data_IF_074353906742
#
_entry.id   IF_074353906742
#
_cell.length_a   1.000
_cell.length_b   1.000
_cell.length_c   1.000
_cell.angle_alpha   90.00
_cell.angle_beta   90.00
_cell.angle_gamma   90.00
#
_symmetry.space_group_name_H-M   'P 1'
#
loop_
_entity.id
_entity.type
_entity.pdbx_description
1 polymer ?
#
# COMPACT_ATOMS: atom_id res chain seq x y z
N UNK A 1 3.10 5.40 0.86
CA UNK A 1 4.31 5.01 0.08
C UNK A 1 4.64 5.12 -1.79
N UNK A 2 5.12 6.58 -2.46
CA UNK A 2 4.48 6.74 -3.52
C UNK A 2 5.68 6.75 -4.46
N UNK A 3 6.86 6.24 -4.26
CA UNK A 3 8.54 7.01 -4.89
C UNK A 3 8.25 5.62 -5.92
N UNK A 4 8.04 5.08 -6.57
CA UNK A 4 8.01 3.42 -7.27
C UNK A 4 8.32 4.25 -9.15
N UNK A 5 9.41 4.22 -9.61
CA UNK A 5 9.84 4.28 -10.87
C UNK A 5 8.29 3.27 -11.97
N UNK A 6 8.34 2.26 -11.50
CA UNK A 6 7.40 0.85 -12.44
C UNK A 6 8.24 0.87 -13.80
N UNK A 7 9.68 0.65 -13.70
CA UNK A 7 10.21 -0.13 -14.75
C UNK A 7 9.59 -1.42 -15.24
N UNK A 8 9.25 -2.37 -14.40
CA UNK A 8 8.56 -3.50 -14.64
C UNK A 8 7.25 -3.61 -14.91
N UNK A 9 6.45 -2.81 -15.46
CA UNK A 9 5.02 -2.15 -15.96
C UNK A 9 4.94 -1.92 -17.60
N UNK A 10 5.83 -1.56 -17.91
CA UNK A 10 6.31 -0.99 -18.80
C UNK A 10 5.68 -0.07 -19.21
N UNK A 11 5.33 0.98 -18.47
CA UNK A 11 4.14 2.04 -19.02
C UNK A 11 4.43 3.18 -18.92
N UNK A 12 4.15 4.29 -19.38
CA UNK A 12 4.80 5.24 -19.67
C UNK A 12 4.66 6.14 -18.48
N UNK A 13 3.92 5.76 -17.82
CA UNK A 13 3.77 6.12 -16.27
C UNK A 13 4.43 5.81 -15.46
N UNK A 14 4.80 6.67 -14.07
CA UNK A 14 5.39 6.42 -12.81
C UNK A 14 4.72 5.19 -12.35
N UNK A 15 5.05 4.09 -11.48
CA UNK A 15 3.70 3.05 -11.04
C UNK A 15 2.50 3.67 -10.17
N UNK A 16 3.04 4.37 -9.15
CA UNK A 16 1.33 4.45 -8.72
C UNK A 16 0.93 5.52 -9.44
N UNK A 17 0.82 5.85 -10.78
CA UNK A 17 0.41 6.78 -11.48
C UNK A 17 -0.19 5.66 -12.88
N UNK A 18 0.07 5.00 -12.63
CA UNK A 18 -0.05 3.66 -13.37
C UNK A 18 -1.75 3.24 -13.49
N UNK A 19 -2.52 3.87 -14.42
CA UNK A 19 -4.03 3.14 -14.35
C UNK A 19 -4.63 1.90 -14.59
N UNK A 20 -5.08 2.05 -13.33
CA UNK A 20 -5.87 0.44 -13.08
C UNK A 20 -7.71 0.88 -13.92
N UNK A 21 -8.15 -0.05 -14.47
CA UNK A 21 -9.48 0.72 -14.88
C UNK A 21 -10.12 2.00 -15.15
N UNK A 22 -9.11 2.75 -15.89
CA UNK A 22 -9.24 4.25 -15.63
C UNK A 22 -8.67 5.31 -14.83
N UNK A 23 -8.48 4.48 -13.77
CA UNK A 23 -7.91 5.57 -12.58
C UNK A 23 -6.17 5.66 -12.17
N UNK A 24 -5.73 6.08 -11.54
CA UNK A 24 -4.20 5.75 -11.13
C UNK A 24 -4.19 5.40 -9.89
N UNK A 25 -3.52 4.18 -9.48
CA UNK A 25 -3.44 3.42 -8.50
C UNK A 25 -2.97 4.39 -7.26
N UNK A 26 -2.49 4.85 -7.06
CA UNK A 26 -2.19 5.98 -6.07
C UNK A 26 -3.87 6.87 -5.52
N UNK A 27 -4.42 6.92 -6.84
CA UNK A 27 -5.86 7.97 -6.35
C UNK A 27 -7.06 6.72 -5.56
N UNK A 28 -6.74 5.18 -5.64
CA UNK A 28 -7.59 4.76 -5.54
C UNK A 28 -7.14 4.42 -4.12
N UNK A 29 -6.06 4.21 -3.81
CA UNK A 29 -5.39 4.06 -2.68
C UNK A 29 -6.33 4.89 -1.38
N UNK A 30 -5.24 6.34 -1.94
CA UNK A 30 -5.99 7.52 -1.22
C UNK A 30 -7.76 7.51 -1.03
N UNK A 31 -8.51 7.13 -2.01
CA UNK A 31 -9.72 7.10 -1.72
C UNK A 31 -10.51 5.96 -0.71
N UNK A 32 -9.41 4.83 -0.68
CA UNK A 32 -9.61 3.68 0.16
C UNK A 32 -9.26 4.46 1.33
N UNK A 33 -8.03 4.77 2.10
CA UNK A 33 -7.83 6.18 3.01
C UNK A 33 -8.71 6.96 3.31
N UNK A 34 -9.17 7.92 2.59
CA UNK A 34 -10.21 8.59 3.00
C UNK A 34 -11.38 8.16 3.43
N UNK A 35 -11.75 7.19 2.56
CA UNK A 35 -13.47 6.29 3.18
C UNK A 35 -13.13 6.00 4.38
N UNK A 36 -12.20 5.67 5.02
CA UNK A 36 -11.56 4.71 6.25
C UNK A 36 -11.20 5.65 7.32
N UNK A 37 -11.68 5.10 8.78
CA UNK A 37 -11.15 5.92 10.01
C UNK A 37 -9.76 6.53 10.23
N UNK A 38 -8.67 6.88 9.40
CA UNK A 38 -7.53 7.17 9.20
C UNK A 38 -8.36 8.98 9.13
N UNK A 39 -7.41 9.71 10.18
CA UNK A 39 -7.53 10.93 10.41
C UNK A 39 -6.85 11.54 9.27
N UNK A 40 -5.65 11.92 9.41
CA UNK A 40 -4.44 12.43 8.18
C UNK A 40 -4.10 11.36 7.59
N UNK A 41 -3.66 12.27 6.38
CA UNK A 41 -3.19 11.25 4.86
C UNK A 41 -2.02 12.11 4.43
N UNK A 42 -0.60 11.63 4.49
CA UNK A 42 0.56 12.23 4.44
C UNK A 42 0.98 11.26 2.65
N UNK A 43 1.74 11.70 1.87
CA UNK A 43 2.05 10.87 0.67
C UNK A 43 3.68 11.03 1.04
N UNK A 44 4.64 10.12 1.10
CA UNK A 44 5.87 9.65 1.17
C UNK A 44 6.46 9.38 -0.63
N UNK A 45 6.88 11.00 -0.89
CA UNK A 45 6.99 10.83 -2.31
C UNK A 45 8.95 10.62 -2.28
N UNK A 46 9.43 10.38 -3.78
CA UNK A 46 10.65 10.34 -3.80
C UNK A 46 11.34 11.29 -5.21
N UNK A 47 12.39 11.59 -5.74
CA UNK A 47 12.82 12.33 -6.95
C UNK A 47 12.66 11.46 -8.21
N UNK A 48 12.37 9.70 -7.75
CA UNK A 48 12.37 8.71 -8.59
C UNK A 48 10.96 8.94 -8.94
N UNK A 49 9.88 9.55 -8.71
CA UNK A 49 8.38 9.72 -8.95
C UNK A 49 7.80 11.53 -8.88
N UNK A 50 8.50 11.69 -10.00
CA UNK A 50 8.35 13.89 -9.71
C UNK A 50 6.81 13.96 -10.01
N UNK A 51 6.31 13.03 -11.38
CA UNK A 51 5.04 13.33 -11.78
C UNK A 51 3.92 12.92 -10.82
N UNK A 52 4.06 11.82 -9.72
CA UNK A 52 3.68 11.42 -8.65
C UNK A 52 3.57 12.65 -7.25
N UNK A 53 4.45 13.38 -7.33
CA UNK A 53 4.59 14.38 -6.80
C UNK A 53 3.62 15.55 -6.89
N UNK A 54 4.01 15.97 -8.15
CA UNK A 54 3.02 16.68 -8.75
C UNK A 54 1.57 16.52 -9.05
N UNK A 55 0.70 15.31 -9.34
CA UNK A 55 -0.40 15.43 -8.93
C UNK A 55 -0.71 14.66 -7.71
N UNK A 56 -0.22 14.68 -6.69
CA UNK A 56 -0.78 14.51 -5.36
C UNK A 56 -0.55 16.29 -4.60
N UNK A 57 0.60 16.66 -4.99
CA UNK A 57 0.62 18.47 -4.47
C UNK A 57 -0.71 19.29 -5.29
N UNK A 58 -1.28 18.79 -6.37
CA UNK A 58 -2.77 19.42 -6.85
C UNK A 58 -4.16 19.01 -6.17
N UNK A 59 -3.93 18.32 -5.31
CA UNK A 59 -4.79 17.84 -4.04
C UNK A 59 -4.85 18.03 -3.52
N UNK A 60 -6.07 18.29 -2.74
CA UNK A 60 -6.32 18.66 -1.40
C UNK A 60 -6.56 17.85 -0.63
N UNK A 61 -6.12 18.09 0.60
CA UNK A 61 -6.19 16.72 1.93
C UNK A 61 -4.94 16.15 2.04
N UNK A 62 -4.06 16.18 1.01
CA UNK A 62 -2.22 14.94 0.81
C UNK A 62 -1.27 16.34 0.96
N UNK A 63 -0.29 16.02 2.63
CA UNK A 63 0.56 16.54 2.85
C UNK A 63 1.49 15.56 2.09
N UNK A 64 2.31 16.16 1.22
CA UNK A 64 3.99 15.29 0.76
C UNK A 64 5.62 15.61 1.54
N UNK A 65 5.56 14.22 1.90
CA UNK A 65 6.58 14.44 2.61
C UNK A 65 8.00 13.59 1.44
N UNK A 66 9.08 14.19 1.25
CA UNK A 66 9.53 13.83 0.22
C UNK A 66 10.80 13.11 1.01
N UNK A 67 11.29 11.52 0.54
CA UNK A 67 12.46 10.82 0.75
C UNK A 67 13.44 10.54 -0.44
N UNK A 68 14.26 9.99 0.17
CA UNK A 68 15.82 9.89 -1.02
C UNK A 68 15.49 8.71 -1.86
N UNK A 69 14.67 8.33 -2.14
CA UNK A 69 13.68 6.80 -2.98
C UNK A 69 14.90 5.65 -3.40
N UNK A 70 15.66 5.28 -1.86
CA UNK A 70 16.84 4.84 -1.69
C UNK A 70 16.13 3.28 -1.75
N UNK A 71 15.04 3.47 -1.38
CA UNK A 71 13.97 1.92 -1.47
C UNK A 71 12.66 1.92 -0.25
N UNK A 72 12.24 0.69 -0.51
CA UNK A 72 11.02 1.00 0.74
C UNK A 72 11.42 0.77 1.89
N UNK A 73 12.13 0.15 2.72
CA UNK A 73 12.63 0.42 4.18
C UNK A 73 13.11 1.71 4.53
N UNK A 74 14.27 2.02 3.73
CA UNK A 74 14.48 2.88 4.10
C UNK A 74 14.39 4.70 4.16
N UNK A 75 13.52 4.31 2.72
CA UNK A 75 12.26 5.67 2.91
C UNK A 75 11.27 5.94 3.95
N UNK A 76 10.99 4.42 4.08
CA UNK A 76 9.96 3.96 5.34
C UNK A 76 10.52 4.74 6.47
N UNK A 77 11.93 4.08 7.00
CA UNK A 77 12.42 4.69 8.30
C UNK A 77 12.52 6.10 8.10
N UNK A 78 12.98 6.94 6.99
CA UNK A 78 12.76 8.03 7.20
C UNK A 78 11.44 9.02 7.16
N UNK A 79 10.96 8.19 6.74
CA UNK A 79 9.37 8.99 6.92
C UNK A 79 8.64 9.21 8.87
N UNK A 80 9.62 7.80 9.48
CA UNK A 80 9.03 7.54 10.69
C UNK A 80 9.90 8.69 11.63
N UNK A 81 10.84 9.41 11.34
CA UNK A 81 11.77 9.61 11.83
C UNK A 81 11.14 11.62 11.81
N UNK A 82 10.25 11.63 10.78
CA UNK A 82 9.70 12.73 11.51
C UNK A 82 8.78 13.25 11.86
N UNK A 83 8.95 14.31 13.06
CA UNK A 83 8.94 14.86 14.29
C UNK A 83 7.04 15.30 14.47
N UNK A 84 6.76 15.24 12.91
CA UNK A 84 5.23 15.87 12.73
C UNK A 84 4.48 14.71 12.58
N UNK A 85 4.74 12.99 12.75
CA UNK A 85 4.10 12.27 12.78
C UNK A 85 4.42 11.89 13.79
N UNK A 86 3.58 10.90 14.52
CA UNK A 86 3.59 10.24 15.66
C UNK A 86 2.28 9.27 15.51
N UNK A 87 3.25 8.17 16.14
CA UNK A 87 2.47 6.42 16.30
C UNK A 87 1.28 6.99 16.89
N UNK A 88 -0.28 6.09 16.56
CA UNK A 88 -0.12 5.03 15.61
C UNK A 88 -0.04 5.23 14.28
N UNK A 89 0.59 4.87 13.20
CA UNK A 89 0.36 5.18 11.78
C UNK A 89 0.40 3.83 11.05
N UNK A 90 -0.27 4.23 10.15
CA UNK A 90 -0.84 3.05 9.06
C UNK A 90 0.18 3.86 7.94
N UNK A 91 0.75 3.07 7.60
CA UNK A 91 1.62 2.99 6.58
C UNK A 91 0.95 1.80 5.38
N UNK A 92 0.92 2.79 3.88
CA UNK A 92 0.26 1.78 2.71
C UNK A 92 1.15 1.91 1.85
N UNK A 93 1.36 0.90 1.02
CA UNK A 93 2.14 0.92 -0.20
C UNK A 93 1.21 1.29 -1.67
N UNK A 94 1.62 1.95 -2.49
CA UNK A 94 0.40 2.96 -3.66
C UNK A 94 0.12 2.14 -4.82
N UNK A 95 0.67 0.62 -4.69
CA UNK A 95 0.47 -0.12 -5.58
C UNK A 95 -0.63 -1.32 -5.20
N UNK A 96 -1.57 -0.67 -4.35
CA UNK A 96 -2.63 -1.85 -3.65
C UNK A 96 -3.68 -0.80 -4.08
N UNK A 97 -4.46 -1.28 -5.81
CA UNK A 97 -5.46 -0.93 -6.24
C UNK A 97 -6.84 -0.97 -5.85
N UNK A 98 -6.44 -2.54 -5.07
CA UNK A 98 -7.88 -3.00 -4.78
C UNK A 98 -8.23 -2.52 -3.29
N UNK A 99 -7.36 -1.57 -2.63
CA UNK A 99 -7.43 -1.58 -1.12
C UNK A 99 -8.74 -0.96 -0.61
N UNK A 100 -9.82 -0.81 0.07
CA UNK A 100 -10.75 -0.39 0.22
C UNK A 100 -10.81 -0.03 1.98
N UNK A 101 -11.88 1.23 2.16
CA UNK A 101 -11.97 1.36 3.81
C UNK A 101 -12.42 0.29 4.84
N UNK A 102 -12.77 -0.50 3.88
CA UNK A 102 -13.70 -1.61 5.01
C UNK A 102 -12.23 -2.38 5.43
N UNK A 103 -11.27 -2.93 4.13
CA UNK A 103 -10.02 -3.21 4.63
C UNK A 103 -8.76 -2.59 5.88
N UNK A 104 -9.04 -1.67 5.40
CA UNK A 104 -8.21 -0.50 6.57
C UNK A 104 -8.80 -0.70 7.62
N UNK A 105 -9.98 -0.54 7.52
CA UNK A 105 -10.97 -0.75 9.72
C UNK A 105 -10.76 -1.43 10.06
N UNK A 106 -10.69 -3.13 9.36
CA UNK A 106 -10.55 -4.08 10.08
C UNK A 106 -8.79 -4.17 10.35
N UNK A 107 -8.35 -3.90 10.00
CA UNK A 107 -6.54 -3.90 10.30
C UNK A 107 -6.70 -2.89 11.50
N UNK A 108 -7.13 -1.72 11.11
CA UNK A 108 -7.35 -0.43 12.39
C UNK A 108 -8.12 -1.40 14.04
N UNK A 109 -9.23 -1.75 13.45
CA UNK A 109 -9.51 -2.44 14.71
C UNK A 109 -8.96 -3.52 15.32
N UNK A 110 -7.99 -4.62 14.50
CA UNK A 110 -7.39 -5.80 14.77
C UNK A 110 -6.08 -5.35 15.59
N UNK A 111 -5.56 -3.95 15.52
CA UNK A 111 -4.67 -3.04 15.84
C UNK A 111 -5.28 -2.80 17.14
N UNK A 112 -6.60 -2.18 17.51
CA UNK A 112 -6.92 -1.48 18.37
C UNK A 112 -6.12 -0.79 19.36
N UNK A 113 -6.22 -1.33 21.42
CA UNK A 113 -5.00 -0.62 21.64
C UNK A 113 -3.88 -1.24 21.79
N UNK A 114 -3.29 -2.22 21.08
CA UNK A 114 -1.95 -2.70 21.18
C UNK A 114 -0.72 -1.41 20.83
N UNK A 115 0.72 -1.53 21.31
CA UNK A 115 1.29 -1.16 21.86
C UNK A 115 2.64 -1.28 20.48
N UNK A 116 2.18 -2.83 19.79
CA UNK A 116 3.20 -3.38 18.64
C UNK A 116 3.06 -2.88 17.09
N UNK A 117 3.81 -2.47 16.87
CA UNK A 117 4.16 -2.65 15.38
C UNK A 117 3.50 -3.97 14.58
N UNK A 118 2.75 -4.21 13.25
CA UNK A 118 2.24 -5.15 12.49
C UNK A 118 2.41 -4.51 11.51
N UNK A 119 3.16 -6.04 10.69
CA UNK A 119 3.32 -5.95 9.17
C UNK A 119 2.15 -6.77 8.85
N UNK A 120 1.32 -6.57 7.90
CA UNK A 120 0.64 -6.93 7.15
C UNK A 120 0.24 -7.79 5.88
N UNK A 121 0.08 -9.35 5.77
CA UNK A 121 0.82 -10.03 5.35
C UNK A 121 -0.37 -10.96 4.60
N UNK A 122 -0.37 -11.63 3.51
CA UNK A 122 -1.07 -12.32 3.20
C UNK A 122 -0.22 -13.69 2.79
N UNK A 123 -1.41 -15.04 2.67
CA UNK A 123 -0.35 -16.38 2.54
C UNK A 123 -0.01 -15.93 0.81
N UNK A 124 1.24 -16.52 0.77
CA UNK A 124 1.87 -16.93 -0.46
C UNK A 124 1.04 -17.58 -2.01
N UNK A 125 0.55 -18.32 -0.99
CA UNK A 125 -0.29 -19.12 -2.08
C UNK A 125 -2.00 -18.70 -2.61
N UNK A 126 -2.18 -17.95 -1.79
CA UNK A 126 -3.49 -16.85 -2.43
C UNK A 126 -3.09 -15.88 -3.51
N UNK A 127 -1.73 -14.90 -3.35
CA UNK A 127 -0.85 -14.53 -4.41
C UNK A 127 -1.05 -15.46 -6.03
N UNK A 128 -0.42 -16.90 -5.46
CA UNK A 128 -0.46 -17.97 -6.56
C UNK A 128 -1.46 -17.59 -7.27
N UNK A 129 -2.57 -18.04 -6.73
CA UNK A 129 -3.73 -18.41 -6.95
C UNK A 129 -4.71 -17.01 -7.74
N UNK A 130 -4.18 -15.92 -7.54
CA UNK A 130 -4.80 -14.77 -7.84
C UNK A 130 -3.83 -14.81 -9.50
N UNK A 131 -3.25 -15.51 -9.74
CA UNK A 131 -1.93 -15.50 -10.72
C UNK A 131 -0.93 -14.24 -11.04
N UNK A 132 -0.99 -13.32 -9.95
CA UNK A 132 -0.08 -12.33 -9.61
C UNK A 132 1.23 -12.35 -8.68
N UNK A 133 2.18 -11.29 -8.82
CA UNK A 133 3.50 -11.26 -8.41
C UNK A 133 3.87 -11.79 -7.24
N UNK A 134 4.75 -12.68 -7.07
CA UNK A 134 5.24 -12.93 -5.60
C UNK A 134 6.21 -12.91 -5.05
N UNK A 135 6.76 -11.73 -5.58
CA UNK A 135 8.70 -11.56 -5.26
C UNK A 135 8.79 -10.66 -3.94
N UNK A 136 7.59 -10.63 -3.71
CA UNK A 136 8.12 -10.02 -2.21
C UNK A 136 7.17 -11.01 -1.11
N UNK A 137 8.90 -12.19 0.00
CA UNK A 137 8.30 -12.81 0.89
C UNK A 137 8.97 -11.87 2.29
N UNK A 138 8.13 -12.60 3.38
CA UNK A 138 8.51 -12.18 4.84
C UNK A 138 9.57 -13.63 5.32
N UNK A 139 10.89 -12.74 5.27
CA UNK A 139 11.40 -13.63 6.20
C UNK A 139 11.92 -13.96 7.30
N UNK A 140 11.42 -15.05 8.19
CA UNK A 140 11.93 -16.43 7.24
C UNK A 140 10.77 -17.09 6.99
N UNK A 141 9.15 -16.26 7.07
CA UNK A 141 8.21 -16.88 6.99
C UNK A 141 7.78 -16.86 5.58
N UNK A 142 8.85 -17.90 4.66
CA UNK A 142 8.48 -17.44 3.04
C UNK A 142 7.41 -17.77 2.61
N UNK A 143 6.73 -18.57 3.32
CA UNK A 143 4.49 -18.71 3.08
C UNK A 143 4.05 -17.70 3.10
N UNK A 144 4.70 -16.76 3.87
CA UNK A 144 3.23 -15.11 3.76
C UNK A 144 4.45 -14.06 2.64
N UNK A 145 3.56 -13.61 2.67
CA UNK A 145 3.82 -12.46 1.45
C UNK A 145 3.25 -11.05 2.27
N UNK A 146 4.30 -10.30 2.80
CA UNK A 146 4.22 -8.70 2.75
C UNK A 146 3.15 -7.96 1.74
N UNK A 147 2.26 -7.47 2.24
CA UNK A 147 0.85 -6.57 1.42
C UNK A 147 1.63 -5.54 0.80
N UNK A 148 2.21 -4.62 1.95
CA UNK A 148 2.81 -2.97 1.89
C UNK A 148 2.37 -2.46 3.17
N UNK A 149 1.07 -3.09 3.53
CA UNK A 149 0.41 -2.19 4.17
C UNK A 149 1.07 -2.76 5.85
N UNK A 150 1.34 -1.71 6.66
CA UNK A 150 2.29 -1.93 7.85
C UNK A 150 1.45 -0.74 8.94
N UNK A 151 1.13 -1.39 10.29
CA UNK A 151 0.59 -0.40 11.67
C UNK A 151 2.09 -0.06 12.59
N UNK A 152 2.31 0.56 12.96
CA UNK A 152 3.75 1.04 13.74
C UNK A 152 3.25 1.53 14.69
N UNK A 153 3.22 1.02 15.70
CA UNK A 153 2.80 0.72 17.32
C UNK A 153 3.71 2.23 17.90
N UNK A 154 2.97 2.34 19.39
CA UNK A 154 4.19 3.35 19.79
C UNK A 154 5.06 3.07 21.01
N UNK A 155 5.41 1.78 21.25
CA UNK A 155 6.48 1.06 21.39
C UNK A 155 7.50 0.69 20.61
N UNK A 156 8.65 1.43 21.17
CA UNK A 156 10.29 0.60 20.66
C UNK A 156 10.04 -0.85 21.07
N UNK A 157 9.85 -1.41 21.12
CA UNK A 157 9.61 -3.14 21.38
C UNK A 157 9.97 -3.80 19.93
N UNK A 158 10.81 -4.17 19.51
CA UNK A 158 11.49 -4.56 18.40
C UNK A 158 10.62 -6.15 17.66
N UNK A 159 9.62 -6.34 18.15
CA UNK A 159 8.66 -7.34 18.13
C UNK A 159 7.52 -7.07 17.45
N UNK A 160 7.92 -6.46 16.09
CA UNK A 160 6.74 -6.39 14.88
C UNK A 160 6.31 -7.94 14.65
N UNK A 161 5.03 -8.21 15.27
CA UNK A 161 4.10 -9.09 14.94
C UNK A 161 3.20 -9.27 13.13
N UNK A 162 3.40 -10.46 12.80
CA UNK A 162 2.55 -10.70 11.64
C UNK A 162 1.26 -10.55 11.93
N UNK A 163 0.72 -9.87 11.06
CA UNK A 163 -0.55 -9.96 11.06
C UNK A 163 -1.28 -10.52 9.67
N UNK A 164 -2.22 -11.80 9.48
CA UNK A 164 -2.29 -12.79 8.45
C UNK A 164 -3.64 -12.44 8.28
N UNK A 165 -3.74 -12.12 6.44
CA UNK A 165 -5.06 -11.92 6.33
C UNK A 165 -5.20 -12.76 4.75
N UNK A 166 -6.21 -12.99 4.46
CA UNK A 166 -6.97 -14.18 3.78
C UNK A 166 -7.76 -13.09 2.66
N UNK A 167 -7.11 -11.93 2.40
CA UNK A 167 -8.16 -10.88 1.93
C UNK A 167 -7.83 -10.70 0.58
N UNK A 168 -8.08 -10.94 -0.94
CA UNK A 168 -7.49 -10.89 -2.26
C UNK A 168 -7.19 -9.30 -2.64
N UNK A 169 -7.84 -8.44 -2.11
CA UNK A 169 -7.62 -7.09 -1.83
C UNK A 169 -6.61 -6.23 -0.82
N UNK A 170 -5.65 -7.25 -0.18
CA UNK A 170 -4.65 -7.55 -0.10
C UNK A 170 -3.23 -7.86 -0.71
N UNK A 171 -4.23 -8.92 -1.73
CA UNK A 171 -2.99 -9.92 -1.75
C UNK A 171 -2.07 -9.11 -3.27
N UNK A 172 -3.11 -8.12 -4.03
CA UNK A 172 -2.84 -8.07 -5.90
C UNK A 172 -2.01 -6.28 -5.45
N UNK A 173 -0.81 -6.45 -5.61
CA UNK A 173 0.06 -5.69 -5.62
C UNK A 173 0.83 -5.61 -6.79
N UNK A 174 0.26 -4.51 -7.65
CA UNK A 174 0.70 -3.96 -9.10
C UNK A 174 2.00 -4.18 -9.48
N UNK A 175 2.80 -4.91 -9.76
CA UNK A 175 4.57 -4.79 -9.99
C UNK A 175 4.61 -5.38 -11.64
N UNK A 176 3.77 -5.90 -11.96
CA UNK A 176 3.99 -6.09 -13.83
C UNK A 176 2.49 -5.79 -14.17
N UNK A 177 2.56 -5.78 -15.82
CA UNK A 177 1.27 -5.49 -16.39
C UNK A 177 0.36 -6.55 -16.34
N UNK A 178 0.58 -8.20 -15.93
CA UNK A 178 -0.20 -9.34 -15.46
C UNK A 178 -1.09 -8.78 -14.33
N UNK A 179 -0.40 -8.16 -13.17
CA UNK A 179 -1.21 -8.35 -12.03
C UNK A 179 -2.35 -6.91 -12.33
N UNK A 180 -1.52 -5.81 -12.91
CA UNK A 180 -2.92 -4.67 -13.78
C UNK A 180 -3.73 -5.01 -14.47
N UNK A 181 -3.73 -6.11 -15.28
CA UNK A 181 -5.02 -6.86 -16.03
C UNK A 181 -6.12 -7.71 -14.95
N UNK A 182 -5.17 -8.33 -13.98
CA UNK A 182 -5.81 -9.35 -12.50
C UNK A 182 -6.75 -8.03 -12.04
N UNK A 183 -6.42 -7.10 -10.89
CA UNK A 183 -6.68 -5.87 -10.32
C UNK A 183 -7.67 -5.19 -11.30
N UNK A 184 -8.07 -5.33 -12.43
CA UNK A 184 -9.06 -4.21 -13.61
C UNK A 184 -10.05 -5.53 -13.60
N UNK A 185 -9.57 -6.38 -13.87
CA UNK A 185 -10.99 -7.23 -14.19
C UNK A 185 -11.67 -7.92 -12.47
N UNK A 186 -10.81 -7.72 -11.52
CA UNK A 186 -11.33 -7.71 -10.05
C UNK A 186 -12.44 -6.58 -9.98
N UNK A 187 -12.17 -5.60 -10.50
CA UNK A 187 -12.80 -4.42 -10.21
C UNK A 187 -13.87 -4.23 -11.06
N UNK A 188 -13.50 -4.91 -12.07
CA UNK A 188 -15.28 -4.92 -13.26
C UNK A 188 -16.27 -6.04 -12.84
N UNK A 189 -15.49 -7.45 -12.30
CA UNK A 189 -16.48 -8.41 -11.57
C UNK A 189 -17.13 -7.34 -10.38
N UNK A 190 -16.38 -7.00 -9.94
CA UNK A 190 -17.27 -6.38 -8.05
C UNK A 190 -18.42 -5.38 -8.95
N UNK A 191 -18.66 -4.76 -10.00
CA UNK A 191 -18.99 -3.73 -10.32
C UNK A 191 -20.64 -4.20 -10.62
N UNK A 192 -20.06 -5.39 -11.21
CA UNK A 192 -21.46 -6.49 -11.53
C UNK A 192 -22.10 -7.05 -10.54
N UNK A 193 -21.79 -7.08 -9.50
CA UNK A 193 -21.96 -8.12 -8.73
C UNK A 193 -22.89 -7.25 -7.78
N UNK A 194 -22.30 -5.84 -8.00
CA UNK A 194 -23.46 -4.42 -6.80
C UNK A 194 -24.80 -4.20 -8.10
N UNK A 195 -24.63 -4.72 -9.01
CA UNK A 195 -25.83 -4.15 -10.08
C UNK A 195 -27.23 -4.78 -10.00
#
# INVERSE_FOLDING_TARGET
>A
MCGGKGTRLESPHEKPLHPIDGTAMVDRVRAALEASRVETIAAAVSPNAPATRTHLEERDGIATIETAGEGYVTDLLTVLERPELSPPLLTVAADLPLLEAAVVDRILAAHGDAEASRTVCVPAALKRRLGVSTEARLEPDDHLAPTGVNVVGTTDESTTMTDVHYDPRLAVNVNRREDARVAADMLRDRTAEER
#
